data_IF_650075609688
#
_entry.id   IF_650075609688
#
_cell.length_a   1.000
_cell.length_b   1.000
_cell.length_c   1.000
_cell.angle_alpha   90.00
_cell.angle_beta   90.00
_cell.angle_gamma   90.00
#
_symmetry.space_group_name_H-M   'P 1'
#
loop_
_entity.id
_entity.type
_entity.pdbx_description
1 polymer ?
#
# COMPACT_ATOMS: atom_id res chain seq x y z
N UNK A 1 14.11 31.81 -60.76
CA UNK A 1 12.73 31.46 -60.49
C UNK A 1 13.01 30.25 -59.78
N UNK A 2 13.37 30.31 -58.37
CA UNK A 2 13.86 29.01 -57.49
C UNK A 2 12.91 29.37 -56.41
N UNK A 3 11.68 28.02 -56.66
CA UNK A 3 10.62 28.02 -55.06
C UNK A 3 11.67 27.17 -53.83
N UNK A 4 11.97 27.47 -53.20
CA UNK A 4 12.26 26.88 -52.25
C UNK A 4 10.47 26.43 -51.84
N UNK A 5 11.19 24.58 -51.24
CA UNK A 5 9.86 23.67 -50.61
C UNK A 5 10.40 23.83 -49.16
N UNK A 6 9.99 24.90 -48.39
CA UNK A 6 10.00 24.83 -47.08
C UNK A 6 9.21 23.69 -46.54
N UNK A 7 9.92 22.37 -45.81
CA UNK A 7 9.55 21.44 -45.27
C UNK A 7 9.11 21.65 -43.90
N UNK A 8 7.69 21.82 -43.74
CA UNK A 8 7.21 21.56 -42.24
C UNK A 8 7.71 21.34 -41.28
N UNK A 9 8.00 20.73 -39.87
CA UNK A 9 8.54 19.88 -38.96
C UNK A 9 7.23 19.71 -37.97
N UNK A 10 5.89 19.19 -39.23
CA UNK A 10 5.27 19.01 -38.17
C UNK A 10 5.30 17.43 -37.42
N UNK A 11 5.46 16.40 -38.05
CA UNK A 11 5.06 15.45 -37.10
C UNK A 11 6.40 14.98 -35.98
N UNK A 12 7.42 15.57 -35.66
CA UNK A 12 7.84 15.30 -34.40
C UNK A 12 7.33 15.64 -33.29
N UNK A 13 6.72 16.79 -33.24
CA UNK A 13 5.53 17.40 -32.43
C UNK A 13 4.90 17.39 -31.77
N UNK A 14 4.27 15.81 -32.71
CA UNK A 14 3.11 15.19 -32.16
C UNK A 14 3.42 13.74 -31.45
N UNK A 15 4.52 13.25 -31.62
CA UNK A 15 5.20 12.40 -31.01
C UNK A 15 5.41 12.80 -30.22
N UNK A 16 6.27 13.40 -29.49
CA UNK A 16 6.89 14.18 -28.21
C UNK A 16 5.40 14.08 -27.19
N UNK A 17 4.28 14.52 -27.49
CA UNK A 17 2.64 14.45 -26.67
C UNK A 17 2.33 13.40 -25.95
N UNK A 18 2.56 12.06 -26.72
CA UNK A 18 2.35 11.00 -26.37
C UNK A 18 2.95 10.36 -25.52
N UNK A 19 4.07 11.11 -24.70
CA UNK A 19 5.37 9.82 -23.99
C UNK A 19 4.83 10.60 -22.08
N UNK A 20 3.79 10.17 -21.51
CA UNK A 20 3.21 10.11 -20.38
C UNK A 20 1.75 10.22 -20.41
N UNK A 21 1.65 8.81 -20.89
CA UNK A 21 -0.24 8.90 -19.99
C UNK A 21 -0.30 7.29 -18.75
N UNK A 22 0.11 8.67 -17.70
CA UNK A 22 -0.09 8.01 -16.39
C UNK A 22 -1.35 6.91 -16.44
N UNK A 23 -1.03 6.44 -14.84
CA UNK A 23 -2.69 5.02 -15.08
C UNK A 23 -2.00 4.89 -13.52
N UNK A 24 -3.10 4.07 -12.64
CA UNK A 24 -3.31 4.10 -11.72
C UNK A 24 -3.65 2.26 -11.39
N UNK A 25 -3.47 1.77 -10.78
CA UNK A 25 -3.33 0.64 -10.32
C UNK A 25 -3.92 0.02 -8.79
N UNK A 26 -4.87 -0.93 -8.62
CA UNK A 26 -5.77 -1.49 -7.11
C UNK A 26 -5.37 -2.33 -6.92
N UNK A 27 -5.15 -2.92 -5.63
CA UNK A 27 -4.91 -4.41 -5.83
C UNK A 27 -5.65 -4.50 -3.91
N UNK A 28 -6.10 -5.70 -3.87
CA UNK A 28 -7.24 -6.11 -3.16
C UNK A 28 -7.03 -7.42 -2.52
N UNK A 29 -7.11 -7.12 -1.04
CA UNK A 29 -6.76 -8.80 0.30
C UNK A 29 -8.21 -8.92 0.60
N UNK A 30 -9.01 -9.61 0.34
CA UNK A 30 -10.46 -9.77 0.73
C UNK A 30 -10.03 -10.25 2.37
N UNK A 31 -10.72 -10.04 3.32
CA UNK A 31 -10.53 -10.59 4.33
C UNK A 31 -12.13 -10.74 4.79
N UNK A 32 -13.15 -10.51 4.62
CA UNK A 32 -14.55 -10.92 4.39
C UNK A 32 -14.89 -11.07 3.07
N UNK A 33 -16.06 -11.38 2.45
CA UNK A 33 -17.46 -10.93 1.44
C UNK A 33 -16.78 -9.80 1.20
N UNK A 34 -16.86 -9.26 0.15
CA UNK A 34 -17.10 -7.75 -0.26
C UNK A 34 -18.56 -7.53 -0.01
N UNK A 35 -19.36 -6.45 0.00
CA UNK A 35 -20.70 -5.66 0.47
C UNK A 35 -21.01 -5.21 -1.23
N UNK A 36 -22.54 -4.73 -1.31
CA UNK A 36 -22.71 -3.97 -2.36
C UNK A 36 -21.67 -2.58 -2.74
N UNK A 37 -22.07 -1.85 -3.56
CA UNK A 37 -20.79 -0.61 -3.90
C UNK A 37 -21.73 0.51 -2.96
N UNK A 38 -20.78 1.31 -2.27
CA UNK A 38 -21.98 2.14 -1.37
C UNK A 38 -21.59 3.47 -2.19
N UNK A 39 -22.64 4.69 -2.07
CA UNK A 39 -22.82 5.63 -2.74
C UNK A 39 -22.24 6.83 -2.19
N UNK A 40 -22.43 6.74 -1.13
CA UNK A 40 -22.00 8.31 0.29
C UNK A 40 -20.03 8.01 -0.22
N UNK A 41 -19.45 9.22 0.02
CA UNK A 41 -18.21 9.50 0.14
C UNK A 41 -17.31 8.08 1.35
N UNK A 42 -16.63 7.66 1.09
CA UNK A 42 -15.73 6.65 1.86
C UNK A 42 -14.56 7.66 2.66
N UNK A 43 -14.83 7.56 3.92
CA UNK A 43 -14.00 8.58 4.95
C UNK A 43 -12.74 7.86 4.96
N UNK A 44 -11.50 8.72 4.81
CA UNK A 44 -10.54 8.55 4.80
C UNK A 44 -9.22 8.94 6.35
N UNK A 45 -8.85 8.36 6.92
CA UNK A 45 -7.86 8.07 8.04
C UNK A 45 -6.52 7.67 8.05
N UNK A 46 -6.05 8.62 8.09
CA UNK A 46 -4.59 8.39 7.88
C UNK A 46 -3.57 7.73 9.11
N UNK A 47 -2.92 6.74 8.97
CA UNK A 47 -2.05 6.17 10.09
C UNK A 47 -1.80 6.99 11.34
N UNK A 48 -1.34 8.30 11.30
CA UNK A 48 -1.31 8.96 12.49
C UNK A 48 -2.65 9.20 13.19
N UNK A 49 -3.74 9.94 12.57
CA UNK A 49 -4.95 10.45 12.96
C UNK A 49 -5.94 8.83 14.18
N UNK A 50 -6.09 9.61 14.93
CA UNK A 50 -7.55 8.89 15.62
C UNK A 50 -8.20 7.91 15.28
N UNK A 51 -8.34 7.08 14.89
CA UNK A 51 -9.55 6.09 14.30
C UNK A 51 -10.57 6.46 14.63
N UNK A 52 -11.78 6.34 13.67
CA UNK A 52 -13.15 6.95 14.53
C UNK A 52 -13.70 5.53 15.76
N UNK A 53 -14.22 5.84 16.94
CA UNK A 53 -14.66 5.32 17.60
C UNK A 53 -15.88 4.76 17.64
N UNK A 54 -16.66 4.68 16.13
CA UNK A 54 -17.36 3.53 15.92
C UNK A 54 -17.00 2.10 15.58
N UNK A 55 -17.93 1.39 16.25
CA UNK A 55 -17.91 0.16 15.80
C UNK A 55 -17.74 -0.38 14.61
N UNK A 56 -16.56 -1.41 13.68
CA UNK A 56 -16.55 -1.40 12.42
C UNK A 56 -15.89 -2.56 12.11
N UNK A 57 -16.12 -3.09 10.92
CA UNK A 57 -15.65 -4.29 10.76
C UNK A 57 -14.58 -4.64 9.49
N UNK A 58 -13.25 -5.31 10.01
CA UNK A 58 -12.59 -5.55 8.62
C UNK A 58 -13.01 -6.12 7.34
N UNK A 59 -13.08 -5.41 6.16
CA UNK A 59 -13.76 -6.10 4.87
C UNK A 59 -12.47 -6.50 3.85
N UNK A 60 -11.35 -5.54 3.99
CA UNK A 60 -10.24 -5.84 3.15
C UNK A 60 -9.10 -5.20 3.53
N UNK A 61 -8.21 -5.33 2.85
CA UNK A 61 -6.86 -4.18 2.50
C UNK A 61 -7.22 -3.94 1.46
N UNK A 62 -6.56 -2.81 0.97
CA UNK A 62 -7.19 -1.67 -0.51
C UNK A 62 -5.68 -1.24 -0.16
N UNK A 63 -5.30 -1.18 -1.72
CA UNK A 63 -3.99 -0.96 -1.76
C UNK A 63 -4.25 -0.29 -3.35
N UNK A 64 -3.51 1.36 -3.53
CA UNK A 64 -3.51 2.27 -4.84
C UNK A 64 -1.83 2.46 -5.06
N UNK A 65 -1.40 2.37 -6.48
CA UNK A 65 -0.20 2.59 -6.94
C UNK A 65 -0.37 3.30 -7.94
N UNK A 66 0.27 4.49 -8.12
CA UNK A 66 -0.21 5.51 -9.17
C UNK A 66 1.10 5.31 -10.04
N UNK A 67 1.13 5.85 -11.45
CA UNK A 67 1.90 5.76 -12.15
C UNK A 67 2.03 7.21 -13.04
N UNK A 68 3.35 7.46 -13.39
CA UNK A 68 3.02 8.95 -14.60
C UNK A 68 2.38 10.08 -13.96
N UNK A 69 1.56 10.58 -15.11
CA UNK A 69 0.99 11.60 -14.26
C UNK A 69 -0.21 11.30 -12.78
N UNK A 70 -0.68 9.82 -13.13
CA UNK A 70 -0.96 9.47 -11.74
C UNK A 70 -0.53 9.18 -10.51
N UNK A 71 0.76 9.87 -10.44
CA UNK A 71 1.58 9.68 -9.10
C UNK A 71 1.98 10.78 -8.14
N UNK A 72 1.18 11.26 -7.97
CA UNK A 72 0.18 12.26 -7.08
C UNK A 72 0.15 11.58 -5.75
N UNK A 73 -0.44 12.13 -4.85
CA UNK A 73 -1.00 11.48 -3.17
C UNK A 73 -2.76 12.03 -3.85
N UNK A 74 -2.97 12.92 -4.22
CA UNK A 74 -4.50 13.05 -4.59
C UNK A 74 -4.77 12.12 -5.57
N UNK A 75 -4.57 11.66 -6.48
CA UNK A 75 -4.83 10.36 -7.27
C UNK A 75 -4.83 9.60 -6.52
N UNK A 76 -3.63 8.80 -5.91
CA UNK A 76 -4.08 7.39 -5.02
C UNK A 76 -4.57 7.43 -4.43
N UNK A 77 -4.83 8.30 -3.56
CA UNK A 77 -6.04 8.43 -2.55
C UNK A 77 -7.40 8.27 -3.22
N UNK A 78 -7.97 9.14 -4.11
CA UNK A 78 -9.00 8.66 -4.44
C UNK A 78 -9.26 7.57 -5.51
N UNK A 79 -7.75 6.66 -6.16
CA UNK A 79 -7.93 5.68 -6.60
C UNK A 79 -8.49 4.34 -5.52
N UNK A 80 -7.87 4.64 -4.37
CA UNK A 80 -7.79 4.07 -3.26
C UNK A 80 -9.78 4.21 -3.03
N UNK A 81 -10.01 5.24 -2.38
CA UNK A 81 -11.92 5.34 -1.82
C UNK A 81 -12.40 5.12 -3.07
N UNK A 82 -12.57 5.14 -4.00
CA UNK A 82 -12.98 4.52 -5.19
C UNK A 82 -12.88 2.95 -5.00
N UNK A 83 -11.79 2.43 -4.95
CA UNK A 83 -12.02 0.58 -4.79
C UNK A 83 -12.68 0.77 -3.25
N UNK A 84 -12.30 1.10 -2.50
CA UNK A 84 -13.10 0.77 -1.39
C UNK A 84 -14.74 1.08 -1.71
N UNK A 85 -15.17 1.74 -2.16
CA UNK A 85 -16.10 2.27 -2.38
C UNK A 85 -17.18 1.40 -3.08
N UNK A 86 -16.54 0.77 -3.88
CA UNK A 86 -17.06 -0.50 -4.64
C UNK A 86 -16.32 -1.89 -4.21
N UNK A 87 -16.51 -1.94 -2.78
CA UNK A 87 -16.53 -3.02 -1.80
C UNK A 87 -17.58 -2.95 -0.92
N UNK A 88 -18.05 -1.99 -0.68
CA UNK A 88 -18.85 -1.48 -0.09
C UNK A 88 -18.35 -0.92 1.32
N UNK A 89 -17.24 -0.91 1.48
CA UNK A 89 -16.62 0.22 2.79
C UNK A 89 -17.33 1.50 2.88
N UNK A 90 -17.72 2.11 4.38
CA UNK A 90 -18.14 3.49 4.61
C UNK A 90 -16.41 3.63 4.95
N UNK A 91 -15.10 3.65 5.33
CA UNK A 91 -14.13 3.71 5.53
C UNK A 91 -12.36 3.29 5.13
N UNK A 92 -11.45 3.91 5.10
CA UNK A 92 -10.39 3.39 4.67
C UNK A 92 -9.82 3.77 6.41
N UNK A 93 -9.05 3.36 6.86
CA UNK A 93 -8.90 3.47 8.40
C UNK A 93 -6.86 2.89 8.29
N UNK A 94 -6.40 3.58 8.89
CA UNK A 94 -4.94 3.51 8.78
C UNK A 94 -4.25 3.65 8.38
N UNK A 95 -4.84 4.77 6.96
CA UNK A 95 -4.02 4.99 5.69
C UNK A 95 -2.73 5.05 5.67
N UNK A 96 -1.87 4.62 5.06
CA UNK A 96 -0.22 4.95 4.63
C UNK A 96 -0.28 5.59 3.07
N UNK A 97 0.30 6.83 2.91
CA UNK A 97 0.37 7.60 1.66
C UNK A 97 1.70 7.70 1.44
N UNK A 98 2.74 7.15 0.43
CA UNK A 98 4.02 6.99 0.04
C UNK A 98 4.26 7.55 -1.42
N UNK A 99 5.06 9.18 -1.71
CA UNK A 99 5.00 9.78 -2.99
C UNK A 99 6.35 9.51 -3.49
N UNK A 100 7.05 8.95 -4.29
CA UNK A 100 8.58 9.10 -5.39
C UNK A 100 8.40 9.59 -5.97
N UNK A 101 9.25 9.75 -6.72
CA UNK A 101 9.69 10.50 -8.04
C UNK A 101 9.02 10.31 -9.07
N UNK A 102 8.45 8.72 -9.43
CA UNK A 102 7.97 8.44 -10.56
C UNK A 102 6.71 7.49 -10.01
N UNK A 103 6.46 7.48 -8.82
CA UNK A 103 5.30 5.98 -8.22
C UNK A 103 4.69 7.31 -7.25
N UNK A 104 2.95 7.20 -6.85
CA UNK A 104 2.92 7.30 -5.39
C UNK A 104 2.27 5.73 -5.04
N UNK A 105 1.94 5.29 -3.82
CA UNK A 105 1.69 4.88 -3.22
C UNK A 105 0.88 4.68 -1.87
N UNK A 106 -0.83 4.41 -2.02
CA UNK A 106 -1.54 4.35 -0.68
C UNK A 106 -2.01 3.00 -0.57
N UNK A 107 -2.06 2.67 1.33
CA UNK A 107 -2.75 1.51 1.41
C UNK A 107 -3.04 1.74 2.52
N UNK A 108 -4.17 0.82 3.12
CA UNK A 108 -4.67 1.02 4.59
C UNK A 108 -5.99 0.10 4.07
N UNK A 109 -6.82 -0.74 5.82
CA UNK A 109 -7.92 -1.17 5.79
C UNK A 109 -9.02 -0.82 5.72
N UNK A 110 -9.97 -1.32 4.86
CA UNK A 110 -11.43 -1.06 4.27
C UNK A 110 -11.96 -1.50 5.51
N UNK A 111 -13.04 -0.94 5.85
CA UNK A 111 -14.03 -0.75 7.01
C UNK A 111 -15.62 -0.78 6.62
N UNK A 112 -16.43 -1.37 7.26
CA UNK A 112 -17.95 -1.45 7.23
C UNK A 112 -18.53 -0.74 9.04
N UNK A 113 -19.22 0.39 8.96
CA UNK A 113 -19.71 0.24 10.10
C UNK A 113 -20.60 -0.76 10.64
N UNK A 114 -20.40 -1.02 11.62
CA UNK A 114 -21.30 -1.96 12.78
C UNK A 114 -22.67 -1.31 13.61
N UNK A 115 -23.44 -1.21 13.87
CA UNK A 115 -24.33 -0.41 14.77
C UNK A 115 -25.28 0.90 14.47
N UNK A 116 -24.85 1.13 13.40
CA UNK A 116 -25.80 2.29 12.59
C UNK A 116 -27.35 1.49 12.74
N UNK A 117 -28.31 2.27 13.20
CA UNK A 117 -29.75 1.25 13.51
C UNK A 117 -30.38 1.20 12.14
N UNK A 118 -29.65 1.85 10.85
CA UNK A 118 -30.18 1.39 9.40
C UNK A 118 -29.35 0.51 8.75
N UNK A 119 -28.86 -0.39 9.57
CA UNK A 119 -27.58 -1.43 9.10
C UNK A 119 -27.57 -2.98 9.90
N UNK A 120 -28.93 -3.28 9.21
CA UNK A 120 -29.38 -4.78 10.00
C UNK A 120 -28.54 -6.04 9.12
N UNK A 121 -27.53 -5.69 8.39
CA UNK A 121 -26.86 -6.39 7.58
C UNK A 121 -26.19 -7.80 8.31
N UNK A 122 -26.14 -8.82 8.44
CA UNK A 122 -25.14 -9.25 8.96
C UNK A 122 -23.68 -9.61 8.30
N UNK A 123 -22.86 -9.81 9.75
CA UNK A 123 -21.22 -9.62 9.13
C UNK A 123 -20.72 -10.67 8.30
N UNK A 124 -20.78 -10.77 7.48
CA UNK A 124 -20.18 -11.48 6.43
C UNK A 124 -18.98 -12.84 7.39
N UNK A 125 -19.13 -13.68 6.90
CA UNK A 125 -18.27 -14.58 7.29
C UNK A 125 -16.76 -14.19 6.97
N UNK A 126 -15.59 -13.99 8.14
CA UNK A 126 -13.97 -13.99 8.01
C UNK A 126 -13.51 -15.12 6.99
N UNK A 127 -12.74 -14.87 5.73
CA UNK A 127 -12.69 -15.50 4.44
C UNK A 127 -11.18 -16.30 5.27
N UNK A 128 -10.52 -15.79 5.81
CA UNK A 128 -9.19 -16.69 6.39
C UNK A 128 -9.99 -18.04 7.29
N UNK A 129 -8.86 -19.00 6.73
CA UNK A 129 -8.99 -20.51 7.43
C UNK A 129 -8.99 -20.26 8.69
N UNK A 130 -10.14 -20.86 9.78
CA UNK A 130 -10.29 -20.82 11.23
C UNK A 130 -8.67 -21.24 12.34
N UNK A 131 -8.15 -22.40 11.65
CA UNK A 131 -6.90 -22.64 12.04
C UNK A 131 -5.82 -23.11 11.41
N UNK A 132 -4.78 -22.03 10.99
CA UNK A 132 -3.69 -22.41 10.99
C UNK A 132 -3.16 -23.55 11.61
N UNK A 133 -2.77 -24.63 11.51
CA UNK A 133 -1.60 -25.61 12.54
C UNK A 133 -0.80 -24.85 12.93
N UNK A 134 -0.85 -25.13 14.65
CA UNK A 134 0.78 -24.56 15.18
C UNK A 134 1.75 -24.65 14.79
N UNK A 135 2.39 -23.87 14.17
CA UNK A 135 4.22 -23.83 13.73
C UNK A 135 4.50 -24.66 14.48
N UNK A 136 5.28 -25.86 13.95
CA UNK A 136 6.42 -26.93 14.40
C UNK A 136 7.13 -26.28 15.50
N UNK A 137 7.84 -26.68 16.40
CA UNK A 137 8.20 -26.57 17.54
C UNK A 137 9.97 -26.03 16.68
N UNK A 138 10.20 -24.53 16.92
CA UNK A 138 11.38 -24.12 15.97
C UNK A 138 12.52 -25.28 16.42
N UNK A 139 13.25 -25.94 15.28
CA UNK A 139 14.78 -27.09 15.17
C UNK A 139 15.38 -26.59 16.68
N UNK A 140 16.17 -27.56 17.26
CA UNK A 140 16.97 -27.54 18.40
C UNK A 140 17.75 -26.46 17.95
N UNK A 141 17.99 -25.15 18.53
CA UNK A 141 19.14 -24.13 17.93
C UNK A 141 20.79 -24.90 18.51
N UNK A 142 21.35 -25.58 17.31
CA UNK A 142 22.94 -25.55 17.83
C UNK A 142 23.63 -24.27 18.29
N UNK A 143 24.14 -24.73 19.63
CA UNK A 143 25.08 -23.57 19.80
C UNK A 143 26.00 -22.91 18.99
N UNK A 144 25.66 -21.78 19.29
CA UNK A 144 26.17 -20.45 18.26
C UNK A 144 27.76 -21.03 18.65
N UNK A 145 28.83 -20.73 17.55
CA UNK A 145 30.45 -20.74 18.00
C UNK A 145 30.82 -19.83 18.65
N UNK A 146 31.35 -19.91 19.63
CA UNK A 146 32.17 -19.12 20.60
C UNK A 146 32.64 -17.78 19.48
N UNK A 147 32.26 -16.34 19.97
CA UNK A 147 32.97 -15.70 19.22
C UNK A 147 34.10 -15.72 19.60
N UNK A 148 35.06 -15.67 18.22
CA UNK A 148 36.58 -15.77 18.19
C UNK A 148 36.58 -13.97 18.48
N UNK A 149 36.77 -13.46 19.80
CA UNK A 149 37.37 -11.95 20.35
C UNK A 149 38.83 -12.17 19.48
N UNK A 150 38.18 -11.52 18.21
CA UNK A 150 39.35 -10.65 18.15
C UNK A 150 40.16 -9.67 18.50
N UNK A 151 41.43 -9.70 18.63
CA UNK A 151 41.91 -8.52 19.35
C UNK A 151 41.81 -7.15 19.05
N UNK A 152 40.96 -6.57 19.61
CA UNK A 152 41.10 -5.16 19.02
C UNK A 152 42.48 -4.37 18.61
N UNK A 153 42.15 -3.55 17.51
CA UNK A 153 43.72 -3.06 16.83
C UNK A 153 44.44 -1.73 17.84
N UNK A 154 44.22 -1.74 18.83
CA UNK A 154 44.39 -0.66 20.05
C UNK A 154 45.04 -1.90 21.02
N UNK A 155 45.11 -2.74 21.31
CA UNK A 155 46.03 -3.78 22.46
C UNK A 155 47.29 -3.41 22.71
N UNK A 156 48.32 -3.17 23.45
CA UNK A 156 49.46 -3.13 23.09
C UNK A 156 49.99 -4.37 23.33
N UNK A 157 50.95 -5.00 22.27
CA UNK A 157 51.45 -6.55 22.43
C UNK A 157 52.25 -6.65 23.72
N UNK A 158 51.90 -7.54 24.35
CA UNK A 158 52.80 -7.63 25.73
C UNK A 158 54.02 -8.19 24.86
N UNK A 159 55.05 -7.48 25.16
CA UNK A 159 56.26 -7.98 25.26
C UNK A 159 56.72 -8.90 26.60
N UNK A 160 57.15 -9.83 26.16
CA UNK A 160 57.49 -11.05 27.02
C UNK A 160 59.11 -10.68 27.35
N UNK A 161 58.89 -10.27 28.81
CA UNK A 161 60.42 -10.79 28.96
C UNK A 161 60.84 -11.66 29.75
N UNK A 162 61.81 -12.31 29.37
CA UNK A 162 62.48 -13.19 29.99
C UNK A 162 62.83 -12.88 31.67
#
# INVERSE_FOLDING_TARGET
>A
MSRALTLAPAPVLAALLAVGCGHSETHVAALRKPGPPVQHPVELYLAEQLPPQRPMLDIALVQAVGFGSESNAEDVVASLTRRAAGLGCDAVVRVYVDVGYSRAHAAGVCVRYIGDATDTTPASAPLLPPNKPANPPPPPMRPAPAPRLEPFPSSPAKQGNQ
#
